data_IF_975534281246
#
_entry.id   IF_975534281246
#
_cell.length_a   1.000
_cell.length_b   1.000
_cell.length_c   1.000
_cell.angle_alpha   90.00
_cell.angle_beta   90.00
_cell.angle_gamma   90.00
#
_symmetry.space_group_name_H-M   'P 1'
#
loop_
_entity.id
_entity.type
_entity.pdbx_description
1 polymer ?
#
# COMPACT_ATOMS: atom_id res chain seq x y z
N UNK A 1 10.37 -2.61 -12.94
CA UNK A 1 10.16 -1.16 -12.42
C UNK A 1 8.42 -0.49 -12.63
N UNK A 2 7.50 -0.45 -10.97
CA UNK A 2 6.18 0.43 -11.54
C UNK A 2 5.85 1.43 -12.42
N UNK A 3 7.03 2.03 -13.11
CA UNK A 3 7.73 3.08 -14.18
C UNK A 3 7.20 2.36 -15.39
N UNK A 4 7.70 1.65 -15.73
CA UNK A 4 7.90 0.86 -17.17
C UNK A 4 6.38 -0.39 -17.31
N UNK A 5 5.55 -0.35 -15.98
CA UNK A 5 4.58 -0.79 -15.79
C UNK A 5 3.20 0.04 -16.40
N UNK A 6 3.75 1.18 -15.62
CA UNK A 6 2.78 2.34 -16.33
C UNK A 6 2.39 2.82 -17.42
N UNK A 7 3.27 2.85 -18.11
CA UNK A 7 3.70 3.16 -19.85
C UNK A 7 3.00 2.18 -20.56
N UNK A 8 3.39 0.55 -20.06
CA UNK A 8 2.91 -0.31 -21.31
C UNK A 8 1.32 -0.44 -20.55
N UNK A 9 0.81 0.17 -19.68
CA UNK A 9 -0.76 0.18 -19.44
C UNK A 9 -1.13 1.12 -20.07
N UNK A 10 -0.62 2.25 -20.28
CA UNK A 10 -0.66 3.71 -20.97
C UNK A 10 -1.17 3.72 -22.64
N UNK A 11 -0.16 2.80 -22.80
CA UNK A 11 0.24 2.39 -24.64
C UNK A 11 -1.39 1.45 -25.03
N UNK A 12 -1.58 0.60 -23.95
CA UNK A 12 -3.06 -0.41 -23.92
C UNK A 12 -4.08 0.78 -24.23
N UNK A 13 -4.79 1.36 -23.04
CA UNK A 13 -5.64 2.17 -22.71
C UNK A 13 -5.18 4.12 -22.98
N UNK A 14 -5.01 4.19 -23.99
CA UNK A 14 -4.28 5.86 -24.10
C UNK A 14 -5.16 7.01 -23.81
N UNK A 15 -6.81 7.01 -23.80
CA UNK A 15 -7.70 7.89 -23.08
C UNK A 15 -7.77 7.60 -21.48
N UNK A 16 -7.02 6.65 -20.95
CA UNK A 16 -7.28 6.52 -19.55
C UNK A 16 -6.29 7.68 -18.83
N UNK A 17 -7.23 8.23 -17.51
CA UNK A 17 -6.68 9.23 -16.89
C UNK A 17 -5.87 7.99 -15.37
N UNK A 18 -4.22 8.42 -15.47
CA UNK A 18 -4.26 7.40 -14.09
C UNK A 18 -4.41 8.18 -12.84
N UNK A 19 -4.89 7.39 -11.72
CA UNK A 19 -5.21 7.90 -10.37
C UNK A 19 -4.00 8.42 -9.92
N UNK A 20 -3.74 9.75 -9.28
CA UNK A 20 -2.18 9.84 -8.45
C UNK A 20 -2.58 9.60 -6.70
N UNK A 21 -4.12 9.06 -6.73
CA UNK A 21 -4.07 8.53 -5.00
C UNK A 21 -4.42 7.21 -5.11
N UNK A 22 -3.87 6.27 -3.82
CA UNK A 22 -4.40 5.38 -3.69
C UNK A 22 -5.43 4.74 -2.79
N UNK A 23 -6.53 5.84 -2.88
CA UNK A 23 -7.46 6.15 -2.18
C UNK A 23 -8.84 4.88 -2.54
N UNK A 24 -9.93 4.88 -2.01
CA UNK A 24 -10.94 4.41 -2.69
C UNK A 24 -11.77 5.33 -3.92
N UNK A 25 -11.88 4.83 -5.61
CA UNK A 25 -12.02 6.16 -6.51
C UNK A 25 -13.39 6.53 -5.74
N UNK A 26 -13.79 7.76 -5.52
CA UNK A 26 -15.29 8.63 -5.82
C UNK A 26 -15.79 8.07 -6.72
N UNK A 27 -17.27 7.74 -6.10
CA UNK A 27 -18.54 7.86 -6.97
C UNK A 27 -18.80 8.17 -8.41
N UNK A 28 -18.01 9.54 -8.29
CA UNK A 28 -18.02 10.53 -9.20
C UNK A 28 -17.26 9.19 -10.24
N UNK A 29 -16.39 9.29 -10.16
CA UNK A 29 -15.29 8.67 -10.96
C UNK A 29 -15.49 7.10 -11.21
N UNK A 30 -15.90 6.33 -10.33
CA UNK A 30 -16.39 4.69 -10.53
C UNK A 30 -17.88 5.10 -11.54
N UNK A 31 -18.33 5.98 -11.73
CA UNK A 31 -19.60 6.23 -12.45
C UNK A 31 -19.78 6.57 -13.51
N UNK A 32 -18.72 7.03 -13.61
CA UNK A 32 -18.18 7.80 -14.69
C UNK A 32 -18.16 7.25 -16.35
N UNK A 33 -18.29 7.98 -17.63
CA UNK A 33 -18.09 7.33 -18.56
C UNK A 33 -16.52 7.56 -19.60
N UNK A 34 -16.02 8.08 -17.93
CA UNK A 34 -14.21 8.06 -18.49
C UNK A 34 -13.66 6.82 -18.21
N UNK A 35 -12.32 6.61 -18.57
CA UNK A 35 -11.56 5.63 -17.72
C UNK A 35 -10.23 5.83 -17.44
N UNK A 36 -10.00 5.24 -16.34
CA UNK A 36 -9.20 5.36 -15.00
C UNK A 36 -8.63 4.52 -15.05
N UNK A 37 -7.36 4.48 -14.08
CA UNK A 37 -6.21 3.46 -13.85
C UNK A 37 -5.37 3.89 -12.73
N UNK A 38 -5.80 3.01 -11.40
CA UNK A 38 -4.95 2.94 -10.50
C UNK A 38 -3.91 2.08 -10.33
N UNK A 39 -2.89 2.73 -10.23
CA UNK A 39 -1.86 1.62 -10.62
C UNK A 39 -0.69 1.76 -8.99
N UNK A 40 -0.66 0.38 -8.25
CA UNK A 40 0.00 0.13 -7.02
C UNK A 40 1.12 -0.64 -7.41
N UNK A 41 2.19 -0.41 -6.67
CA UNK A 41 2.91 -1.28 -6.11
C UNK A 41 2.44 -1.94 -4.58
N UNK A 42 2.42 -3.46 -4.69
CA UNK A 42 2.34 -3.91 -3.26
C UNK A 42 3.18 -5.30 -2.80
N UNK A 43 3.28 -5.54 -1.70
CA UNK A 43 4.12 -6.54 -1.12
C UNK A 43 3.53 -7.55 -0.81
N UNK A 44 4.04 -8.80 -1.10
CA UNK A 44 3.25 -10.04 -1.11
C UNK A 44 3.61 -10.17 0.49
N UNK A 45 2.47 -11.26 0.39
CA UNK A 45 2.53 -11.71 2.11
C UNK A 45 2.47 -13.00 1.82
N UNK A 46 3.47 -13.55 2.62
CA UNK A 46 3.67 -15.16 2.92
C UNK A 46 2.59 -16.13 3.61
N UNK A 47 2.13 -16.66 2.63
CA UNK A 47 1.12 -17.70 3.19
C UNK A 47 1.43 -18.56 4.02
N UNK A 48 0.02 -18.73 4.68
CA UNK A 48 0.26 -19.09 5.94
C UNK A 48 0.15 -20.09 6.25
N UNK A 49 0.41 -21.16 5.54
CA UNK A 49 0.99 -23.05 5.46
C UNK A 49 2.39 -22.30 6.04
N UNK A 50 2.87 -21.47 5.65
CA UNK A 50 4.54 -21.37 5.09
C UNK A 50 5.20 -20.29 6.22
N UNK A 51 3.85 -19.91 7.08
CA UNK A 51 4.47 -18.76 8.08
C UNK A 51 5.56 -19.32 9.28
N UNK A 52 5.27 -20.84 9.71
CA UNK A 52 6.13 -21.42 10.55
C UNK A 52 7.73 -21.26 9.88
N UNK A 53 7.78 -21.24 9.35
CA UNK A 53 9.40 -20.61 8.60
C UNK A 53 9.81 -19.63 9.19
N UNK A 54 9.56 -18.64 9.83
CA UNK A 54 9.60 -17.47 10.54
C UNK A 54 10.00 -17.95 11.84
N UNK A 55 9.46 -19.08 12.17
CA UNK A 55 9.97 -19.87 13.48
C UNK A 55 11.32 -20.89 13.58
N UNK A 56 11.71 -21.18 12.65
CA UNK A 56 12.57 -21.58 11.89
C UNK A 56 14.35 -21.31 11.88
N UNK A 57 15.01 -21.88 12.39
CA UNK A 57 16.45 -21.86 11.61
C UNK A 57 16.87 -22.54 10.24
N UNK A 58 16.12 -21.74 8.95
CA UNK A 58 16.10 -21.56 7.80
C UNK A 58 17.26 -20.74 7.54
N UNK A 59 17.55 -20.82 5.93
CA UNK A 59 18.39 -19.78 5.40
C UNK A 59 18.08 -18.81 4.97
N UNK A 60 18.45 -17.40 4.81
CA UNK A 60 17.09 -16.50 4.48
C UNK A 60 16.61 -16.50 2.95
N UNK A 61 17.71 -17.53 2.11
CA UNK A 61 17.29 -17.91 0.74
C UNK A 61 15.54 -18.65 0.60
N UNK A 62 15.66 -19.23 1.60
CA UNK A 62 14.03 -20.22 1.88
C UNK A 62 13.13 -19.34 2.02
N UNK A 63 13.48 -18.17 3.02
CA UNK A 63 12.70 -17.67 3.56
C UNK A 63 11.90 -16.34 2.02
N UNK A 64 13.29 -15.84 1.47
CA UNK A 64 13.18 -14.90 0.29
C UNK A 64 12.29 -15.51 -0.44
N UNK A 65 12.08 -16.51 -0.90
CA UNK A 65 11.67 -17.57 -1.83
C UNK A 65 9.86 -17.53 -1.37
N UNK A 66 9.93 -17.91 -0.24
CA UNK A 66 7.72 -18.09 0.18
C UNK A 66 7.65 -16.89 0.32
N UNK A 67 8.03 -15.88 0.81
CA UNK A 67 7.66 -14.68 0.65
C UNK A 67 7.21 -14.01 -0.63
N UNK A 68 7.98 -14.37 -1.61
CA UNK A 68 7.82 -13.89 -3.13
C UNK A 68 7.10 -15.21 -4.13
N UNK A 69 6.85 -15.81 -3.85
CA UNK A 69 6.36 -17.28 -4.32
C UNK A 69 4.91 -17.91 -4.36
N UNK A 70 4.32 -18.40 -4.74
CA UNK A 70 3.15 -19.12 -4.40
C UNK A 70 2.50 -18.48 -3.44
N UNK A 71 2.14 -16.77 -3.74
CA UNK A 71 1.76 -16.01 -2.58
C UNK A 71 -0.02 -15.60 -3.24
N UNK A 72 -1.03 -15.56 -2.74
CA UNK A 72 -2.34 -14.91 -3.27
C UNK A 72 -2.98 -13.62 -1.94
N UNK A 73 -1.94 -13.74 -0.63
CA UNK A 73 -2.18 -11.96 -0.26
C UNK A 73 -1.20 -11.32 -0.86
N UNK A 74 -1.71 -9.67 -0.49
CA UNK A 74 -0.39 -8.62 -1.13
C UNK A 74 -1.19 -7.56 0.36
N UNK A 75 0.12 -6.72 0.42
CA UNK A 75 -0.30 -5.59 1.47
C UNK A 75 0.53 -4.13 0.95
N UNK A 76 0.06 -3.16 1.18
CA UNK A 76 0.40 -1.89 0.71
C UNK A 76 -0.06 -1.09 1.68
N UNK A 77 0.78 -0.17 2.28
CA UNK A 77 0.04 0.82 3.34
C UNK A 77 0.17 2.42 2.43
N UNK A 78 0.15 3.38 3.41
CA UNK A 78 -0.16 4.86 2.74
C UNK A 78 -0.14 5.39 4.28
N UNK A 79 0.47 6.39 4.29
CA UNK A 79 0.94 7.82 5.42
C UNK A 79 -0.13 8.60 5.42
N UNK A 80 -0.79 9.20 6.35
CA UNK A 80 -1.69 9.92 6.45
C UNK A 80 -1.48 10.45 8.03
N UNK A 81 -1.97 11.49 8.61
CA UNK A 81 -2.15 12.59 9.17
C UNK A 81 -3.52 12.20 9.98
N UNK A 82 -3.41 12.11 11.75
CA UNK A 82 -4.99 11.86 12.56
C UNK A 82 -5.07 13.42 12.98
N UNK A 83 -5.48 14.78 12.84
CA UNK A 83 -5.38 15.49 13.64
C UNK A 83 -5.90 15.83 15.03
N UNK A 84 -6.59 14.78 15.16
CA UNK A 84 -6.89 14.46 16.68
C UNK A 84 -6.07 14.04 17.86
N UNK A 85 -4.67 13.45 17.29
CA UNK A 85 -3.48 13.22 17.72
C UNK A 85 -2.65 14.43 18.13
N UNK A 86 -2.80 15.62 17.30
CA UNK A 86 -2.00 16.94 17.67
C UNK A 86 -2.51 17.55 18.93
N UNK A 87 -2.87 17.05 19.52
CA UNK A 87 -3.43 17.25 21.34
C UNK A 87 -2.26 17.20 22.20
N UNK A 88 -1.05 17.76 21.98
CA UNK A 88 -0.28 18.06 22.86
C UNK A 88 -1.05 18.62 24.44
N UNK A 89 -1.28 17.99 25.33
CA UNK A 89 -2.07 18.76 26.64
C UNK A 89 -1.25 20.14 26.66
N UNK A 90 -1.13 20.87 27.22
CA UNK A 90 -0.59 21.99 27.56
C UNK A 90 -0.90 23.59 27.24
N UNK A 91 -1.15 24.30 28.13
CA UNK A 91 -1.66 26.18 27.27
C UNK A 91 -0.40 26.71 27.49
N UNK A 92 0.53 26.63 26.16
CA UNK A 92 1.56 27.20 26.04
C UNK A 92 1.91 26.94 24.52
N UNK A 93 0.93 28.44 24.05
CA UNK A 93 1.89 29.26 22.60
C UNK A 93 3.16 29.44 22.55
N UNK A 94 3.70 27.82 22.98
CA UNK A 94 5.06 27.75 21.91
C UNK A 94 5.36 27.12 20.84
N UNK A 95 5.32 27.76 19.65
CA UNK A 95 6.07 27.55 18.37
C UNK A 95 5.60 25.92 18.37
N UNK A 96 4.62 25.80 17.68
CA UNK A 96 3.96 24.20 16.84
C UNK A 96 4.63 23.69 15.75
N UNK A 97 6.07 24.36 15.24
CA UNK A 97 7.02 23.76 14.71
C UNK A 97 7.53 23.15 14.76
N UNK A 98 7.56 22.57 16.09
CA UNK A 98 8.69 21.52 16.11
C UNK A 98 7.69 20.10 16.71
N UNK A 99 6.42 20.07 16.66
CA UNK A 99 5.49 18.86 16.76
C UNK A 99 6.30 17.91 15.89
N UNK A 100 6.68 16.49 17.22
CA UNK A 100 6.90 15.43 16.32
C UNK A 100 5.97 14.96 15.30
N UNK A 101 6.59 14.77 14.52
CA UNK A 101 6.10 14.58 12.87
C UNK A 101 4.84 13.17 12.95
N UNK A 102 6.53 12.14 14.21
CA UNK A 102 5.60 10.86 14.04
C UNK A 102 4.67 10.34 15.29
N UNK A 103 4.21 11.42 15.95
CA UNK A 103 3.44 11.27 16.54
C UNK A 103 1.71 11.09 16.29
N UNK A 104 1.61 11.97 14.91
CA UNK A 104 0.43 12.53 14.26
C UNK A 104 0.31 11.74 13.17
N UNK A 105 1.44 10.86 12.51
CA UNK A 105 1.49 10.22 11.43
C UNK A 105 1.39 8.22 11.58
N UNK A 106 0.16 8.02 10.92
CA UNK A 106 -0.99 6.99 10.67
C UNK A 106 -0.26 5.96 9.63
N UNK A 107 -0.20 5.05 9.42
CA UNK A 107 -0.17 4.19 7.99
C UNK A 107 -1.74 3.43 8.16
N UNK A 108 -2.46 3.78 7.45
CA UNK A 108 -3.50 3.04 6.76
C UNK A 108 -2.65 1.67 5.72
N UNK A 109 -3.26 0.72 6.19
CA UNK A 109 -2.57 -0.47 5.79
C UNK A 109 -4.07 -1.35 4.58
N UNK A 110 -4.10 -1.77 3.54
CA UNK A 110 -4.51 -2.40 2.43
C UNK A 110 -4.27 -3.82 2.34
N UNK A 111 -5.00 -4.26 2.68
CA UNK A 111 -4.78 -6.28 2.17
C UNK A 111 -5.53 -6.83 1.34
N UNK A 112 -5.06 -7.11 0.19
CA UNK A 112 -5.52 -7.69 -1.18
C UNK A 112 -5.30 -9.04 -0.95
N UNK A 113 -6.63 -9.87 -1.57
CA UNK A 113 -6.43 -11.25 -1.88
C UNK A 113 -6.93 -11.38 -3.34
N UNK A 114 -6.38 -12.23 -3.54
CA UNK A 114 -6.20 -12.50 -4.98
C UNK A 114 -7.10 -14.54 -5.10
N UNK A 115 -7.81 -14.42 -5.93
CA UNK A 115 -8.28 -16.05 -6.60
C UNK A 115 -7.29 -16.91 -6.31
N UNK A 116 -6.28 -16.69 -7.15
CA UNK A 116 -5.37 -17.94 -7.48
C UNK A 116 -3.78 -16.99 -7.19
N UNK A 117 -3.17 -18.22 -6.77
CA UNK A 117 -1.75 -17.74 -6.03
C UNK A 117 -0.63 -17.40 -7.17
N UNK A 118 0.21 -16.51 -7.25
CA UNK A 118 0.71 -16.07 -8.38
C UNK A 118 1.75 -17.10 -8.16
N UNK A 119 2.97 -17.12 -9.35
CA UNK A 119 3.78 -18.09 -9.14
C UNK A 119 4.95 -17.44 -8.42
#
# INVERSE_FOLDING_TARGET
MLHSFKERMLDEWPEAEVLLKLDEPPDDIVHSDGQYLQINAVTPVMAEKWQWLLDTPVEDRVLRYYEHNNVSKFEYSRPFHRPEDSIVTGDSKEDVSGANEFATRWLDRTELQISDPLP
#
